data_IF_449234308951
#
_entry.id   IF_449234308951
#
_cell.length_a   1.000
_cell.length_b   1.000
_cell.length_c   1.000
_cell.angle_alpha   90.00
_cell.angle_beta   90.00
_cell.angle_gamma   90.00
#
_symmetry.space_group_name_H-M   'P 1'
#
loop_
_entity.id
_entity.type
_entity.pdbx_description
1 polymer ?
#
# COMPACT_ATOMS: atom_id res chain seq x y z
N UNK A 1 12.69 3.30 -20.15
CA UNK A 1 11.35 3.27 -19.46
C UNK A 1 10.39 2.70 -20.46
N UNK A 2 9.80 1.30 -20.35
CA UNK A 2 9.01 0.79 -21.53
C UNK A 2 7.96 1.22 -19.95
N UNK A 3 6.68 0.39 -20.56
CA UNK A 3 5.26 0.80 -19.55
C UNK A 3 5.38 -0.33 -18.17
N UNK A 4 6.22 -1.35 -18.84
CA UNK A 4 6.58 -2.32 -17.53
C UNK A 4 7.11 -1.56 -16.16
N UNK A 5 8.13 -0.80 -16.68
CA UNK A 5 9.58 -0.66 -15.54
C UNK A 5 8.47 1.02 -14.84
N UNK A 6 7.53 1.38 -15.52
CA UNK A 6 6.92 2.70 -15.06
C UNK A 6 5.73 2.31 -13.85
N UNK A 7 5.14 0.71 -14.51
CA UNK A 7 4.22 0.29 -13.71
C UNK A 7 4.79 -0.26 -12.29
N UNK A 8 6.02 -0.76 -12.52
CA UNK A 8 6.94 -1.33 -11.28
C UNK A 8 7.16 -0.44 -10.88
N UNK A 9 7.49 0.87 -11.43
CA UNK A 9 8.08 2.04 -10.43
C UNK A 9 6.80 2.22 -9.23
N UNK A 10 6.04 2.99 -9.45
CA UNK A 10 4.34 2.84 -9.46
C UNK A 10 3.96 2.49 -8.03
N UNK A 11 4.11 0.86 -8.24
CA UNK A 11 3.86 0.14 -7.45
C UNK A 11 4.42 0.02 -6.49
N UNK A 12 5.89 -0.10 -6.63
CA UNK A 12 7.61 0.04 -5.61
C UNK A 12 6.99 1.60 -4.36
N UNK A 13 6.63 2.78 -5.30
CA UNK A 13 6.50 3.76 -4.37
C UNK A 13 5.32 3.63 -3.45
N UNK A 14 4.34 3.50 -4.01
CA UNK A 14 2.95 3.00 -3.31
C UNK A 14 3.11 1.81 -2.29
N UNK A 15 3.82 0.83 -2.31
CA UNK A 15 4.63 -0.32 -1.44
C UNK A 15 5.15 0.61 -0.17
N UNK A 16 5.76 1.60 -0.82
CA UNK A 16 7.10 2.33 0.17
C UNK A 16 6.12 3.30 0.71
N UNK A 17 4.50 3.91 0.34
CA UNK A 17 4.57 4.81 0.82
C UNK A 17 3.21 4.53 1.73
N UNK A 18 2.53 3.02 1.86
CA UNK A 18 2.24 2.49 2.64
C UNK A 18 2.91 1.72 4.13
N UNK A 19 4.31 1.27 3.73
CA UNK A 19 5.00 0.99 4.99
C UNK A 19 5.73 2.25 5.66
N UNK A 20 6.11 3.32 5.66
CA UNK A 20 5.96 4.51 6.16
C UNK A 20 4.78 5.01 6.81
N UNK A 21 3.53 4.83 5.95
CA UNK A 21 2.06 5.04 6.83
C UNK A 21 1.61 3.99 8.01
N UNK A 22 2.26 3.12 7.97
CA UNK A 22 1.97 1.70 8.88
C UNK A 22 2.63 2.35 10.09
N UNK A 23 3.88 2.70 9.73
CA UNK A 23 4.98 2.45 10.72
C UNK A 23 4.83 4.19 11.73
N UNK A 24 4.22 5.06 11.27
CA UNK A 24 3.59 6.35 11.31
C UNK A 24 2.54 6.03 12.49
N UNK A 25 1.70 4.91 12.10
CA UNK A 25 0.73 4.83 12.69
C UNK A 25 0.54 4.87 13.94
N UNK A 26 1.72 3.75 14.41
CA UNK A 26 2.39 3.51 16.20
C UNK A 26 2.67 4.71 16.66
N UNK A 27 3.48 6.20 16.06
CA UNK A 27 3.98 6.73 16.93
C UNK A 27 2.64 7.98 16.78
N UNK A 28 2.30 8.31 17.64
CA UNK A 28 0.95 8.96 18.75
C UNK A 28 0.77 10.33 17.47
N UNK A 29 2.21 10.82 17.64
CA UNK A 29 2.33 12.13 17.02
C UNK A 29 2.38 12.68 15.23
N UNK A 30 2.74 11.61 14.82
CA UNK A 30 3.40 11.62 13.16
C UNK A 30 2.01 11.93 12.64
N UNK A 31 0.73 11.24 12.84
CA UNK A 31 -0.07 11.87 11.73
C UNK A 31 -0.54 13.24 11.53
N UNK A 32 -0.48 13.80 12.22
CA UNK A 32 -0.75 15.13 12.89
C UNK A 32 0.04 16.34 11.79
N UNK A 33 1.14 15.59 11.78
CA UNK A 33 2.02 15.94 10.37
C UNK A 33 1.54 16.48 9.05
N UNK A 34 2.20 17.26 8.40
CA UNK A 34 1.57 17.48 6.99
C UNK A 34 1.64 16.43 6.01
N UNK A 35 3.00 15.94 6.27
CA UNK A 35 3.31 14.33 5.73
C UNK A 35 2.75 13.32 6.20
N UNK A 36 2.31 12.96 7.75
CA UNK A 36 1.63 12.36 8.01
C UNK A 36 0.06 12.00 7.17
N UNK A 37 -1.03 13.61 7.26
CA UNK A 37 -1.75 13.61 6.08
C UNK A 37 -2.02 13.37 5.00
N UNK A 38 -0.56 13.66 4.46
CA UNK A 38 -0.82 13.50 3.04
C UNK A 38 -0.53 12.02 2.93
N UNK A 39 0.38 11.17 3.84
CA UNK A 39 0.42 9.58 3.47
C UNK A 39 -1.38 9.03 3.58
N UNK A 40 -1.91 9.23 4.72
CA UNK A 40 -3.56 9.18 5.13
C UNK A 40 -4.28 9.70 4.11
N UNK A 41 -4.21 10.49 3.19
CA UNK A 41 -5.27 10.53 2.06
C UNK A 41 -4.98 9.64 0.89
N UNK A 42 -3.69 8.84 0.64
CA UNK A 42 -3.30 8.18 -0.39
C UNK A 42 -3.37 6.52 0.20
N UNK A 43 -3.17 6.09 1.70
CA UNK A 43 -3.27 4.92 2.30
C UNK A 43 -4.33 4.74 2.51
N UNK A 44 -5.25 5.26 3.06
CA UNK A 44 -6.30 5.23 3.90
C UNK A 44 -7.76 4.08 3.03
N UNK A 45 -7.73 5.14 1.73
CA UNK A 45 -9.08 4.72 1.17
C UNK A 45 -8.55 3.00 0.93
N UNK A 46 -6.91 2.58 0.53
CA UNK A 46 -6.52 1.08 0.40
C UNK A 46 -6.60 0.72 1.92
N UNK A 47 -5.83 0.74 3.05
CA UNK A 47 -5.65 0.13 3.81
C UNK A 47 -7.27 -0.01 4.70
N UNK A 48 -7.91 1.54 4.84
CA UNK A 48 -9.44 1.31 4.97
C UNK A 48 -10.56 0.07 4.65
N UNK A 49 -10.51 -0.04 3.40
CA UNK A 49 -11.24 -1.36 2.73
C UNK A 49 -10.52 -2.90 3.76
N UNK A 50 -9.56 -3.04 3.42
CA UNK A 50 -9.19 -4.04 4.44
C UNK A 50 -9.16 -4.03 5.42
N UNK A 51 -9.47 -2.95 6.12
CA UNK A 51 -9.79 -3.06 8.15
C UNK A 51 -10.89 -3.49 7.93
N UNK A 52 -12.12 -3.30 6.96
CA UNK A 52 -13.31 -3.32 7.33
C UNK A 52 -13.76 -5.05 7.42
N UNK A 53 -12.63 -5.50 6.41
CA UNK A 53 -13.02 -7.66 6.99
C UNK A 53 -12.14 -8.04 7.70
N UNK A 54 -10.37 -7.30 8.32
CA UNK A 54 -9.98 -8.21 9.13
C UNK A 54 -9.66 -6.57 9.99
N UNK A 55 -10.84 -6.49 10.83
CA UNK A 55 -10.73 -5.17 12.20
C UNK A 55 -9.14 -5.14 13.12
N UNK A 56 -9.21 -4.30 13.50
CA UNK A 56 -7.69 -4.32 14.49
C UNK A 56 -7.78 -5.05 15.47
N UNK A 57 -7.05 -5.95 16.09
CA UNK A 57 -7.01 -6.97 17.79
C UNK A 57 -6.57 -5.96 18.59
N UNK A 58 -7.60 -5.14 19.26
CA UNK A 58 -7.06 -3.79 20.64
C UNK A 58 -6.24 -3.36 19.70
N UNK A 59 -4.72 -2.81 19.67
CA UNK A 59 -3.96 -1.61 19.38
C UNK A 59 -3.48 -1.93 18.08
N UNK A 60 -3.28 -3.31 17.61
CA UNK A 60 -2.76 -3.82 16.38
C UNK A 60 -3.64 -4.14 15.69
N UNK A 61 -2.65 -3.53 14.22
CA UNK A 61 -3.86 -3.41 12.90
C UNK A 61 -3.34 -4.49 12.40
N UNK A 62 -3.86 -5.92 12.05
CA UNK A 62 -2.86 -6.65 11.07
C UNK A 62 -3.48 -6.47 9.55
N UNK A 63 -4.93 -6.11 9.44
CA UNK A 63 -5.09 -5.16 8.00
C UNK A 63 -4.21 -4.93 6.98
N UNK A 64 -2.73 -4.48 7.21
CA UNK A 64 -1.32 -3.88 6.48
C UNK A 64 -1.33 -4.76 6.18
N UNK A 65 -0.65 -6.55 6.82
CA UNK A 65 0.01 -7.13 6.29
C UNK A 65 -1.10 -8.29 5.03
N UNK A 66 -2.10 -8.18 4.93
CA UNK A 66 -3.15 -8.60 4.08
C UNK A 66 -2.88 -7.79 2.78
N UNK A 67 -3.21 -6.17 3.11
CA UNK A 67 -3.44 -5.20 2.16
C UNK A 67 -1.60 -5.75 1.20
N UNK A 68 -0.65 -5.22 2.09
CA UNK A 68 0.50 -5.71 1.84
C UNK A 68 0.78 -6.99 0.39
N UNK A 69 0.42 -7.84 0.84
CA UNK A 69 0.41 -9.39 0.42
C UNK A 69 -0.54 -9.43 -1.06
N UNK A 70 -2.18 -8.23 -0.98
CA UNK A 70 -2.35 -8.25 -1.82
C UNK A 70 -2.01 -7.36 -2.94
N UNK A 71 -1.51 -6.44 -2.45
CA UNK A 71 -0.99 -5.54 -3.79
C UNK A 71 0.49 -6.32 -4.17
N UNK A 72 1.03 -7.20 -3.58
CA UNK A 72 2.03 -7.60 -4.30
C UNK A 72 1.47 -9.05 -5.30
N UNK A 73 0.67 -9.34 -4.80
CA UNK A 73 -0.19 -10.39 -6.01
C UNK A 73 -0.83 -9.55 -7.40
N UNK A 74 -1.41 -8.26 -7.37
CA UNK A 74 -1.80 -7.29 -7.95
C UNK A 74 -0.75 -7.03 -9.08
N UNK A 75 0.45 -6.42 -8.34
CA UNK A 75 1.71 -6.26 -9.05
C UNK A 75 2.16 -7.29 -10.15
N UNK A 76 2.41 -7.94 -9.66
CA UNK A 76 2.74 -9.67 -9.63
C UNK A 76 1.45 -9.94 -11.19
N UNK A 77 0.48 -10.29 -11.11
CA UNK A 77 -0.44 -10.41 -11.75
C UNK A 77 -0.57 -9.03 -13.28
N UNK A 78 -0.53 -8.19 -13.13
CA UNK A 78 -0.52 -7.20 -13.69
C UNK A 78 0.92 -7.13 -14.41
N UNK A 79 2.35 -7.24 -14.25
CA UNK A 79 3.56 -7.56 -14.84
C UNK A 79 3.30 -8.58 -15.55
N UNK A 80 2.62 -9.71 -15.06
CA UNK A 80 2.50 -11.42 -16.16
C UNK A 80 1.28 -10.91 -16.93
N UNK A 81 0.80 -10.08 -17.05
CA UNK A 81 -0.58 -9.91 -18.01
C UNK A 81 0.26 -9.11 -19.32
N UNK A 82 0.72 -8.01 -18.70
CA UNK A 82 1.83 -7.08 -19.62
C UNK A 82 2.86 -7.70 -20.38
N UNK A 83 3.52 -8.52 -19.92
CA UNK A 83 4.27 -9.72 -20.53
C UNK A 83 3.37 -10.32 -21.47
N UNK A 84 2.68 -10.90 -21.31
CA UNK A 84 1.96 -11.84 -22.13
C UNK A 84 1.32 -11.27 -23.71
N UNK A 85 0.91 -9.65 -22.98
CA UNK A 85 0.41 -9.21 -24.02
C UNK A 85 1.49 -8.31 -25.20
N UNK A 86 2.51 -7.76 -25.06
CA UNK A 86 3.55 -7.37 -24.98
C UNK A 86 4.77 -8.27 -25.85
N UNK A 87 5.19 -8.92 -24.92
CA UNK A 87 6.47 -9.84 -25.10
C UNK A 87 5.72 -11.59 -26.02
#
# INVERSE_FOLDING_TARGET
MDIVDIINFVFRIYTLMLIVYILMSWIPSSRDTAFGRFLEKFCEPYLGFFRKFIPPLGMIDFSPIIALLVLTFIEQGIYNLLYMLFY
#
